data_IF_211006401449
#
_entry.id   IF_211006401449
#
_cell.length_a   1.000
_cell.length_b   1.000
_cell.length_c   1.000
_cell.angle_alpha   90.00
_cell.angle_beta   90.00
_cell.angle_gamma   90.00
#
_symmetry.space_group_name_H-M   'P 1'
#
loop_
_entity.id
_entity.type
_entity.pdbx_description
1 polymer ?
#
# COMPACT_ATOMS: atom_id res chain seq x y z
N UNK A 1 -2.40 -34.61 -10.77
CA UNK A 1 -1.37 -34.12 -9.82
C UNK A 1 -2.46 -33.30 -8.69
N UNK A 2 -3.85 -33.67 -8.85
CA UNK A 2 -5.15 -32.38 -8.07
C UNK A 2 -5.78 -32.90 -7.49
N UNK A 3 -5.28 -34.45 -6.56
CA UNK A 3 -6.54 -34.91 -5.81
C UNK A 3 -6.10 -34.66 -4.44
N UNK A 4 -4.66 -35.09 -4.38
CA UNK A 4 -3.78 -34.69 -3.09
C UNK A 4 -3.82 -33.59 -2.24
N UNK A 5 -4.12 -32.36 -2.98
CA UNK A 5 -4.10 -31.05 -2.33
C UNK A 5 -5.25 -30.54 -2.06
N UNK A 6 -6.54 -30.93 -2.53
CA UNK A 6 -8.00 -30.85 -2.04
C UNK A 6 -8.47 -31.91 -1.02
N UNK A 7 -7.54 -32.85 -0.43
CA UNK A 7 -8.15 -34.14 0.48
C UNK A 7 -7.77 -32.72 2.13
N UNK A 8 -6.91 -32.09 2.28
CA UNK A 8 -6.99 -31.17 3.61
C UNK A 8 -8.18 -30.57 3.99
N UNK A 9 -9.19 -30.17 2.53
CA UNK A 9 -10.36 -29.81 3.47
C UNK A 9 -11.65 -30.08 3.25
N UNK A 10 -11.33 -31.17 2.74
CA UNK A 10 -12.81 -32.30 2.60
C UNK A 10 -12.57 -32.85 4.30
N UNK A 11 -13.17 -32.44 5.63
CA UNK A 11 -13.29 -33.23 6.23
C UNK A 11 -14.38 -34.06 6.31
N UNK A 12 -14.40 -35.38 6.79
CA UNK A 12 -15.37 -35.82 6.31
C UNK A 12 -16.79 -35.70 6.69
N UNK A 13 -16.85 -35.16 8.17
CA UNK A 13 -18.09 -34.72 8.54
C UNK A 13 -18.39 -33.54 8.12
N UNK A 14 -17.39 -32.23 7.43
CA UNK A 14 -17.40 -30.93 7.08
C UNK A 14 -17.73 -30.49 5.88
N UNK A 15 -18.87 -29.59 5.62
CA UNK A 15 -19.07 -29.14 4.04
C UNK A 15 -17.77 -28.27 4.00
N UNK A 16 -17.60 -27.92 2.74
CA UNK A 16 -16.42 -27.05 1.94
C UNK A 16 -16.83 -25.54 2.67
N UNK A 17 -17.81 -25.71 2.60
CA UNK A 17 -18.14 -23.63 3.01
C UNK A 17 -18.17 -23.26 4.30
N UNK A 18 -18.31 -24.48 5.08
CA UNK A 18 -18.30 -24.27 6.26
C UNK A 18 -16.58 -24.23 6.82
N UNK A 19 -16.16 -24.73 6.07
CA UNK A 19 -14.86 -24.93 6.60
C UNK A 19 -13.87 -23.62 5.98
N UNK A 20 -14.46 -23.01 4.87
CA UNK A 20 -13.94 -21.56 4.34
C UNK A 20 -14.21 -20.49 5.06
N UNK A 21 -15.69 -20.50 5.66
CA UNK A 21 -16.60 -19.26 6.74
C UNK A 21 -15.66 -19.50 7.80
N UNK A 22 -15.34 -20.30 8.31
CA UNK A 22 -14.81 -20.85 9.71
C UNK A 22 -12.94 -20.30 9.19
N UNK A 23 -12.42 -20.69 8.38
CA UNK A 23 -10.75 -20.22 7.79
C UNK A 23 -11.09 -18.21 7.68
N UNK A 24 -11.79 -17.94 7.19
CA UNK A 24 -11.79 -16.51 6.94
C UNK A 24 -12.14 -16.09 8.29
N UNK A 25 -13.11 -15.88 9.39
CA UNK A 25 -13.28 -15.64 10.16
C UNK A 25 -12.10 -15.78 11.32
N UNK A 26 -11.33 -17.21 11.11
CA UNK A 26 -10.53 -17.36 11.93
C UNK A 26 -9.15 -16.99 11.55
N UNK A 27 -9.10 -16.55 10.34
CA UNK A 27 -7.39 -15.82 9.98
C UNK A 27 -8.09 -14.65 9.65
N UNK A 28 -9.12 -13.55 9.88
CA UNK A 28 -9.53 -11.95 9.94
C UNK A 28 -9.17 -11.97 11.48
N UNK A 29 -9.23 -12.14 12.62
CA UNK A 29 -9.19 -11.90 14.22
C UNK A 29 -7.96 -12.31 14.90
N UNK A 30 -6.97 -13.51 13.79
CA UNK A 30 -5.83 -13.23 13.93
C UNK A 30 -4.70 -13.09 13.19
N UNK A 31 -5.00 -12.25 12.23
CA UNK A 31 -4.60 -11.52 11.44
C UNK A 31 -4.31 -9.68 12.04
N UNK A 32 -5.74 -9.75 12.82
CA UNK A 32 -5.86 -8.14 13.45
C UNK A 32 -4.93 -8.22 14.80
N UNK A 33 -4.63 -9.52 15.67
CA UNK A 33 -3.46 -9.60 16.30
C UNK A 33 -1.97 -9.25 16.14
N UNK A 34 -2.25 -10.51 15.47
CA UNK A 34 -0.68 -10.18 14.69
C UNK A 34 -0.05 -9.02 14.55
N UNK A 35 -0.94 -8.08 13.75
CA UNK A 35 -0.32 -6.16 13.18
C UNK A 35 -0.41 -5.71 14.58
N UNK A 36 -1.12 -6.17 15.87
CA UNK A 36 -0.48 -5.42 16.86
C UNK A 36 0.55 -5.78 17.69
N UNK A 37 1.61 -6.95 17.74
CA UNK A 37 2.68 -7.28 18.16
C UNK A 37 3.76 -6.32 17.63
N UNK A 38 4.59 -5.76 19.11
CA UNK A 38 5.78 -4.63 18.03
C UNK A 38 7.40 -5.96 18.35
N UNK A 39 6.88 -6.84 17.14
CA UNK A 39 8.09 -7.25 16.81
C UNK A 39 8.42 -6.52 15.62
N UNK A 40 10.13 -6.10 15.18
CA UNK A 40 10.65 -5.93 14.35
C UNK A 40 10.91 -6.65 13.25
N UNK A 41 9.75 -7.20 12.63
CA UNK A 41 9.49 -7.72 11.24
C UNK A 41 10.02 -6.19 10.34
N UNK A 42 10.96 -6.45 9.78
CA UNK A 42 10.92 -5.66 8.57
C UNK A 42 10.17 -5.79 7.39
N UNK A 43 9.06 -6.44 7.36
CA UNK A 43 8.14 -7.28 6.91
C UNK A 43 6.66 -7.24 7.55
N UNK A 44 6.61 -6.35 8.43
CA UNK A 44 4.91 -6.03 8.86
C UNK A 44 3.79 -6.15 7.87
N UNK A 45 4.38 -4.94 6.69
CA UNK A 45 3.83 -5.05 4.95
C UNK A 45 3.78 -6.67 4.47
N UNK A 46 4.34 -7.43 4.87
CA UNK A 46 4.59 -8.67 4.00
C UNK A 46 3.68 -9.58 4.57
N UNK A 47 3.61 -9.54 6.05
CA UNK A 47 2.47 -10.27 7.01
C UNK A 47 1.09 -10.02 6.66
N UNK A 48 1.16 -8.87 6.81
CA UNK A 48 0.21 -7.81 6.59
C UNK A 48 -0.48 -8.45 5.19
N UNK A 49 0.00 -8.00 4.09
CA UNK A 49 -0.20 -8.67 2.56
C UNK A 49 -0.26 -10.48 2.51
N UNK A 50 0.28 -11.16 3.49
CA UNK A 50 0.21 -12.36 2.97
C UNK A 50 -1.28 -12.89 3.68
N UNK A 51 -1.15 -11.99 4.65
CA UNK A 51 -2.66 -12.19 4.96
C UNK A 51 -4.06 -11.95 4.60
N UNK A 52 -3.84 -10.62 4.16
CA UNK A 52 -4.70 -10.09 3.88
C UNK A 52 -5.24 -11.10 2.47
N UNK A 53 -3.82 -11.37 1.21
CA UNK A 53 -3.88 -11.75 0.27
C UNK A 53 -4.97 -12.84 0.25
N UNK A 54 -4.68 -14.37 1.33
CA UNK A 54 -5.32 -15.13 1.34
C UNK A 54 -6.36 -15.29 2.47
N UNK A 55 -6.87 -14.08 2.94
CA UNK A 55 -8.20 -14.13 3.41
C UNK A 55 -8.84 -13.40 1.88
N UNK A 56 -8.68 -12.80 1.20
CA UNK A 56 -9.27 -12.67 -0.19
C UNK A 56 -9.70 -13.76 -0.93
N UNK A 57 -8.31 -14.42 -1.08
CA UNK A 57 -7.97 -15.90 -1.69
C UNK A 57 -9.44 -16.67 -0.94
N UNK A 58 -9.50 -17.26 -0.20
CA UNK A 58 -10.64 -17.87 0.65
C UNK A 58 -11.86 -17.15 0.50
N UNK A 59 -12.14 -15.81 0.61
CA UNK A 59 -13.52 -15.21 0.00
C UNK A 59 -13.68 -15.29 -1.10
N UNK A 60 -13.00 -15.02 -2.33
CA UNK A 60 -12.71 -15.59 -3.73
C UNK A 60 -13.20 -17.12 -4.48
N UNK A 61 -12.77 -17.75 -3.32
CA UNK A 61 -12.79 -19.36 -3.80
C UNK A 61 -14.32 -19.25 -3.17
N UNK A 62 -14.65 -18.77 -1.57
CA UNK A 62 -16.31 -19.02 -1.16
C UNK A 62 -17.16 -18.89 -2.22
N UNK A 63 -17.08 -17.25 -3.01
CA UNK A 63 -17.95 -17.20 -4.08
C UNK A 63 -17.56 -18.23 -5.27
N UNK A 64 -16.89 -18.57 -5.58
CA UNK A 64 -16.68 -19.02 -6.77
C UNK A 64 -17.16 -20.60 -6.73
N UNK A 65 -17.22 -21.16 -5.71
CA UNK A 65 -17.39 -22.54 -4.92
C UNK A 65 -19.39 -22.44 -5.04
N UNK A 66 -20.23 -20.75 -4.29
CA UNK A 66 -21.58 -20.46 -4.22
C UNK A 66 -21.86 -20.85 -5.97
N UNK A 67 -20.93 -19.73 -6.58
CA UNK A 67 -21.37 -19.67 -8.09
C UNK A 67 -21.27 -21.21 -8.90
N UNK A 68 -20.48 -21.83 -8.58
CA UNK A 68 -20.95 -23.18 -8.99
C UNK A 68 -21.90 -24.24 -8.69
N UNK A 69 -22.13 -23.67 -7.48
CA UNK A 69 -23.79 -24.59 -6.77
C UNK A 69 -24.64 -24.02 -7.67
N UNK A 70 -24.64 -22.73 -7.99
CA UNK A 70 -25.81 -21.98 -8.73
C UNK A 70 -25.99 -22.06 -10.02
N UNK A 71 -24.71 -22.28 -10.80
CA UNK A 71 -24.80 -22.77 -11.85
C UNK A 71 -24.50 -23.95 -11.84
N UNK A 72 -24.70 -24.83 -11.56
CA UNK A 72 -24.34 -26.28 -12.30
C UNK A 72 -23.83 -26.93 -13.30
N UNK A 73 -24.81 -26.54 -14.08
CA UNK A 73 -24.80 -26.80 -16.05
C UNK A 73 -23.52 -25.68 -16.62
N UNK A 74 -22.75 -25.23 -15.78
CA UNK A 74 -21.81 -23.75 -16.08
C UNK A 74 -22.38 -22.72 -17.09
N UNK A 75 -21.72 -21.72 -17.41
CA UNK A 75 -22.41 -20.77 -18.10
C UNK A 75 -21.98 -20.91 -19.69
N UNK A 76 -23.22 -20.72 -20.33
CA UNK A 76 -22.92 -20.79 -21.64
C UNK A 76 -22.13 -19.31 -22.85
N UNK A 77 -21.45 -20.00 -22.94
CA UNK A 77 -20.50 -18.77 -23.96
C UNK A 77 -20.57 -19.04 -25.34
N UNK A 78 -21.60 -18.84 -25.78
CA UNK A 78 -21.66 -19.36 -27.54
C UNK A 78 -21.95 -20.89 -27.24
N UNK A 79 -21.69 -21.46 -28.15
CA UNK A 79 -21.98 -23.00 -28.18
C UNK A 79 -21.08 -24.16 -27.39
N UNK A 80 -20.30 -23.23 -26.57
CA UNK A 80 -19.73 -24.02 -25.43
C UNK A 80 -19.89 -23.75 -24.13
N UNK A 81 -20.73 -24.70 -23.68
CA UNK A 81 -20.53 -25.03 -22.32
C UNK A 81 -19.20 -24.60 -21.18
N UNK A 82 -18.95 -23.64 -20.25
CA UNK A 82 -17.81 -23.96 -19.42
C UNK A 82 -18.42 -23.83 -18.58
N UNK A 83 -17.98 -24.94 -17.91
CA UNK A 83 -17.70 -24.90 -16.33
C UNK A 83 -17.21 -23.93 -15.46
N UNK A 84 -17.42 -23.16 -14.35
CA UNK A 84 -17.08 -22.27 -13.48
C UNK A 84 -16.05 -23.07 -12.59
N UNK A 85 -14.65 -22.44 -12.81
CA UNK A 85 -13.58 -23.14 -11.92
C UNK A 85 -13.78 -21.89 -10.99
N UNK A 86 -13.62 -22.42 -9.53
CA UNK A 86 -13.87 -21.71 -8.62
C UNK A 86 -11.98 -20.83 -8.06
N UNK A 87 -11.04 -21.46 -8.81
CA UNK A 87 -9.88 -20.95 -8.90
C UNK A 87 -9.63 -19.51 -9.27
N UNK A 88 -10.43 -18.91 -10.18
CA UNK A 88 -10.22 -17.74 -11.15
C UNK A 88 -10.81 -16.65 -9.80
N UNK A 89 -11.72 -17.25 -9.28
CA UNK A 89 -12.73 -16.36 -8.52
C UNK A 89 -11.72 -16.28 -7.25
N UNK A 90 -10.88 -17.21 -7.04
CA UNK A 90 -10.11 -17.16 -5.43
C UNK A 90 -9.30 -16.06 -5.59
N UNK A 91 -8.27 -16.17 -6.96
CA UNK A 91 -6.87 -14.93 -7.59
C UNK A 91 -7.42 -13.80 -8.15
N UNK A 92 -9.21 -13.06 -8.23
CA UNK A 92 -9.63 -12.03 -8.68
C UNK A 92 -9.82 -11.60 -6.77
N UNK A 93 -10.25 -12.13 -5.99
CA UNK A 93 -10.73 -11.56 -4.41
C UNK A 93 -9.37 -11.39 -3.62
N UNK A 94 -8.08 -12.35 -4.00
CA UNK A 94 -7.17 -11.80 -3.63
C UNK A 94 -6.72 -10.38 -3.78
N UNK A 95 -6.71 -10.69 -5.34
CA UNK A 95 -5.84 -9.18 -5.48
C UNK A 95 -6.84 -8.23 -5.43
N UNK A 96 -8.14 -8.28 -4.93
CA UNK A 96 -9.42 -7.12 -4.81
C UNK A 96 -9.20 -6.88 -3.65
N UNK A 97 -9.11 -7.74 -2.32
CA UNK A 97 -8.88 -7.21 -1.03
C UNK A 97 -7.45 -6.81 -1.11
N UNK A 98 -6.42 -6.86 -1.33
CA UNK A 98 -5.30 -6.69 -1.05
C UNK A 98 -5.44 -5.27 -1.60
N UNK A 99 -5.71 -5.03 -3.08
CA UNK A 99 -5.48 -3.57 -3.91
C UNK A 99 -6.52 -2.72 -3.09
N UNK A 100 -7.85 -3.35 -2.22
CA UNK A 100 -8.40 -2.49 -1.26
C UNK A 100 -7.64 -1.78 -0.15
N UNK A 101 -6.58 -2.66 0.02
CA UNK A 101 -6.41 -1.79 1.74
C UNK A 101 -5.29 -1.17 1.87
N UNK A 102 -4.59 -1.65 -0.06
CA UNK A 102 -3.32 -1.00 -0.46
C UNK A 102 -3.45 0.67 -0.62
N UNK A 103 -4.46 0.39 -0.96
CA UNK A 103 -5.01 1.62 -2.06
C UNK A 103 -4.19 1.41 -3.49
N UNK A 104 -4.04 0.43 -4.10
CA UNK A 104 -3.73 0.00 -5.12
C UNK A 104 -3.80 -0.50 -6.16
N UNK A 105 -3.62 0.03 -7.73
CA UNK A 105 -4.22 -1.16 -8.92
C UNK A 105 -2.91 -2.20 -8.95
N UNK A 106 -2.24 -1.66 -8.76
CA UNK A 106 -0.53 -2.79 -8.67
C UNK A 106 -0.71 -3.99 -8.31
N UNK A 107 -1.26 -4.09 -6.94
CA UNK A 107 -2.00 -5.52 -6.67
C UNK A 107 -2.76 -6.75 -7.66
N UNK A 108 -3.31 -6.11 -8.47
CA UNK A 108 -4.04 -7.21 -9.31
C UNK A 108 -3.07 -7.43 -10.70
N UNK A 109 -2.07 -6.84 -11.02
CA UNK A 109 -1.04 -7.01 -11.95
C UNK A 109 0.25 -8.21 -11.59
N UNK A 110 0.31 -7.60 -10.10
CA UNK A 110 1.41 -8.56 -9.53
C UNK A 110 0.39 -10.17 -9.04
N UNK A 111 -0.79 -10.15 -8.99
CA UNK A 111 -1.29 -11.36 -8.96
C UNK A 111 -1.49 -12.16 -9.72
N UNK A 112 -1.54 -11.47 -10.85
CA UNK A 112 -1.82 -12.00 -12.34
C UNK A 112 -0.31 -12.49 -12.83
N UNK A 113 0.54 -12.29 -12.36
CA UNK A 113 2.15 -12.46 -12.85
C UNK A 113 2.59 -13.64 -12.35
N UNK A 114 2.12 -13.48 -11.13
CA UNK A 114 2.39 -14.48 -10.22
C UNK A 114 1.76 -15.66 -10.53
N UNK A 115 0.54 -16.08 -10.80
CA UNK A 115 -0.53 -17.04 -11.41
C UNK A 115 -0.07 -17.57 -12.80
N UNK A 116 0.54 -16.21 -13.56
CA UNK A 116 1.11 -17.16 -14.82
C UNK A 116 -0.24 -17.02 -15.72
N UNK A 117 -1.56 -16.50 -15.42
CA UNK A 117 -2.10 -16.66 -16.79
C UNK A 117 -3.03 -15.36 -16.90
N UNK A 118 -3.05 -14.81 -17.80
CA UNK A 118 -3.30 -13.14 -18.27
C UNK A 118 -5.09 -13.13 -18.98
N UNK A 119 -5.34 -14.08 -19.31
CA UNK A 119 -6.44 -14.38 -20.06
C UNK A 119 -7.68 -13.72 -18.92
N UNK A 120 -8.08 -13.51 -17.86
CA UNK A 120 -9.29 -12.83 -17.35
C UNK A 120 -8.38 -11.67 -16.59
N UNK A 121 -7.72 -10.94 -17.02
CA UNK A 121 -6.90 -9.82 -16.58
C UNK A 121 -8.04 -8.74 -16.36
N UNK A 122 -8.75 -8.61 -17.22
CA UNK A 122 -9.47 -7.38 -17.71
C UNK A 122 -10.67 -7.10 -16.70
N UNK A 123 -11.33 -8.68 -16.07
CA UNK A 123 -12.55 -8.48 -15.32
C UNK A 123 -12.17 -8.36 -13.95
N UNK A 124 -10.88 -8.71 -13.80
CA UNK A 124 -9.70 -8.46 -12.37
C UNK A 124 -9.52 -7.02 -11.74
N UNK A 125 -9.00 -6.68 -12.91
CA UNK A 125 -9.24 -5.50 -12.79
C UNK A 125 -9.95 -4.20 -12.28
N UNK A 126 -10.95 -4.26 -13.09
CA UNK A 126 -12.41 -3.85 -12.27
C UNK A 126 -12.99 -4.37 -11.36
N UNK A 127 -12.72 -5.40 -10.96
CA UNK A 127 -12.74 -5.76 -9.52
C UNK A 127 -12.43 -4.97 -8.46
N UNK A 128 -10.93 -4.84 -8.68
CA UNK A 128 -9.80 -4.20 -7.73
C UNK A 128 -10.03 -2.86 -8.08
N UNK A 129 -10.65 -1.88 -9.00
CA UNK A 129 -11.06 -1.07 -9.38
C UNK A 129 -12.09 -0.13 -8.28
N UNK A 130 -13.55 -1.57 -8.62
CA UNK A 130 -14.27 -1.29 -7.79
C UNK A 130 -13.77 -1.17 -6.50
N UNK A 131 -13.29 -2.24 -5.78
CA UNK A 131 -12.76 -2.63 -4.56
C UNK A 131 -12.33 -1.54 -3.75
N UNK A 132 -11.37 -1.00 -4.76
CA UNK A 132 -10.67 0.17 -4.48
C UNK A 132 -11.54 1.64 -3.63
N UNK A 133 -12.06 2.13 -5.28
CA UNK A 133 -13.60 3.07 -4.99
C UNK A 133 -14.33 3.10 -4.04
N UNK A 134 -14.82 1.69 -3.61
CA UNK A 134 -15.96 1.11 -2.49
C UNK A 134 -14.70 1.60 -1.01
N UNK A 135 -13.65 1.28 -1.02
CA UNK A 135 -13.00 1.21 -0.04
C UNK A 135 -12.29 2.92 0.35
N UNK A 136 -11.94 3.98 -0.76
CA UNK A 136 -11.85 5.21 -0.21
C UNK A 136 -13.00 5.65 0.03
N UNK A 137 -14.12 5.46 -0.31
CA UNK A 137 -15.75 6.34 0.43
C UNK A 137 -15.23 5.84 2.19
N UNK A 138 -15.15 4.87 2.14
CA UNK A 138 -15.51 4.42 4.23
C UNK A 138 -13.82 4.49 4.70
N UNK A 139 -12.78 4.02 3.99
CA UNK A 139 -11.67 4.44 4.97
C UNK A 139 -10.37 4.73 4.38
N UNK A 140 -9.20 5.66 5.22
CA UNK A 140 -8.05 5.96 5.03
C UNK A 140 -7.11 4.63 4.11
N UNK A 141 -6.47 4.62 3.84
CA UNK A 141 -5.43 3.80 3.81
C UNK A 141 -5.04 2.86 4.62
N UNK A 142 -4.75 1.76 4.60
CA UNK A 142 -3.97 1.04 5.74
C UNK A 142 -2.41 1.53 6.26
N UNK A 143 -1.93 1.64 5.63
CA UNK A 143 -0.42 2.47 5.41
C UNK A 143 -0.67 3.84 6.08
N UNK A 144 -1.62 4.73 5.56
CA UNK A 144 -2.31 6.34 6.21
C UNK A 144 -2.28 6.24 7.72
N UNK A 145 -3.26 5.25 7.82
CA UNK A 145 -3.36 4.80 8.94
C UNK A 145 -2.60 4.52 10.13
N UNK A 146 -1.78 3.73 9.53
CA UNK A 146 -0.24 3.51 10.40
C UNK A 146 0.20 5.14 10.70
N UNK A 147 0.84 5.74 9.95
CA UNK A 147 1.53 6.50 9.60
C UNK A 147 0.64 7.54 10.66
N UNK A 148 -0.73 7.91 10.66
CA UNK A 148 -1.19 9.01 11.84
C UNK A 148 -1.37 8.23 12.46
N UNK A 149 -1.47 6.73 12.90
CA UNK A 149 -1.49 6.36 14.44
C UNK A 149 0.11 6.31 15.36
N UNK A 150 1.03 6.39 14.38
CA UNK A 150 3.06 6.21 14.84
C UNK A 150 3.45 8.09 14.93
N UNK A 151 1.94 8.74 14.43
CA UNK A 151 2.23 10.36 14.48
C UNK A 151 3.46 10.82 13.48
N UNK A 152 3.66 10.27 12.84
CA UNK A 152 5.45 9.98 11.66
C UNK A 152 5.12 11.76 10.99
N UNK A 153 6.03 12.58 11.10
CA UNK A 153 6.35 13.85 10.26
C UNK A 153 5.65 13.40 8.75
N UNK A 154 4.61 13.37 8.49
CA UNK A 154 4.64 12.76 6.90
C UNK A 154 3.55 14.06 6.05
N UNK A 155 4.44 14.82 5.34
CA UNK A 155 3.76 16.19 4.35
C UNK A 155 2.61 15.57 3.89
N UNK A 156 0.71 15.75 4.27
CA UNK A 156 -0.34 15.33 3.37
C UNK A 156 -0.15 16.04 2.25
N UNK A 157 -1.33 15.41 1.28
CA UNK A 157 -1.40 15.76 -0.02
C UNK A 157 -1.90 17.37 0.44
N UNK A 158 -1.37 18.41 -0.33
CA UNK A 158 -2.14 19.94 -0.12
C UNK A 158 -3.81 20.19 0.17
N UNK A 159 -4.02 19.62 -0.99
CA UNK A 159 -5.48 19.11 -1.05
C UNK A 159 -6.55 18.84 -0.35
N UNK A 160 -6.09 17.72 0.33
CA UNK A 160 -6.42 17.53 1.71
C UNK A 160 -6.52 17.80 3.60
N UNK A 161 -5.12 18.86 3.44
CA UNK A 161 -4.55 19.31 4.71
C UNK A 161 -5.27 20.46 4.99
N UNK A 162 -6.67 20.67 4.41
CA UNK A 162 -7.52 22.43 4.47
C UNK A 162 -5.88 23.90 4.80
N UNK A 163 -5.02 23.10 4.27
CA UNK A 163 -3.72 24.44 4.28
C UNK A 163 -3.55 25.22 3.30
N UNK A 164 -4.89 25.57 2.88
CA UNK A 164 -4.96 26.82 1.88
C UNK A 164 -5.06 27.67 2.33
N UNK A 165 -4.46 28.44 3.87
CA UNK A 165 -5.11 29.79 4.14
C UNK A 165 -3.00 29.63 4.75
N UNK A 166 -2.48 28.63 4.47
CA UNK A 166 -0.86 28.88 4.95
C UNK A 166 0.39 28.93 3.77
N UNK A 167 1.15 30.27 4.09
CA UNK A 167 1.64 31.10 3.07
C UNK A 167 3.36 30.66 3.47
N UNK A 168 4.10 30.82 3.03
CA UNK A 168 5.81 30.36 2.95
C UNK A 168 5.97 31.33 3.60
N UNK A 169 5.70 32.89 3.89
CA UNK A 169 5.71 33.46 4.89
C UNK A 169 5.35 32.89 6.37
N UNK A 170 4.77 32.22 6.67
CA UNK A 170 4.81 31.97 7.88
C UNK A 170 5.40 30.92 8.72
N UNK A 171 5.99 29.85 7.49
CA UNK A 171 6.82 29.00 7.74
C UNK A 171 8.29 28.89 7.52
N UNK A 172 8.64 29.95 6.89
CA UNK A 172 10.10 30.41 6.28
C UNK A 172 10.71 30.93 7.72
N UNK A 173 12.26 30.38 7.47
CA UNK A 173 13.02 30.99 9.05
C UNK A 173 13.75 31.87 7.91
N UNK A 174 13.34 33.18 8.65
CA UNK A 174 13.70 34.71 7.94
C UNK A 174 14.92 34.84 8.24
N UNK A 175 15.55 34.21 9.36
CA UNK A 175 17.18 34.57 9.95
C UNK A 175 18.00 33.31 9.05
N UNK A 176 18.49 33.24 7.80
CA UNK A 176 19.70 33.06 7.02
C UNK A 176 20.85 33.16 6.85
N UNK A 177 22.02 32.64 7.39
CA UNK A 177 23.35 33.01 7.40
C UNK A 177 23.86 32.97 6.21
N UNK A 178 24.28 34.27 5.33
CA UNK A 178 24.83 33.92 4.26
C UNK A 178 26.03 34.48 3.84
N UNK A 179 26.51 33.67 2.67
CA UNK A 179 28.11 34.50 2.45
C UNK A 179 28.11 34.93 1.66
N UNK A 180 29.00 35.99 1.76
CA UNK A 180 28.92 37.34 0.81
C UNK A 180 30.44 36.84 0.32
N UNK A 181 30.48 37.75 -1.32
CA UNK A 181 31.30 37.27 -2.41
C UNK A 181 32.94 38.17 -2.02
N UNK A 182 32.21 39.09 -0.95
CA UNK A 182 33.37 39.85 -0.06
C UNK A 182 33.90 39.72 1.04
N UNK A 183 33.24 38.90 1.87
CA UNK A 183 33.67 37.62 3.35
C UNK A 183 34.59 37.53 3.28
N UNK A 184 35.28 37.78 4.60
CA UNK A 184 36.76 37.48 4.79
C UNK A 184 36.67 36.09 5.18
N UNK A 185 37.81 35.28 5.43
CA UNK A 185 38.13 34.42 5.79
C UNK A 185 37.86 33.68 7.38
N UNK A 186 38.11 34.82 7.82
CA UNK A 186 37.65 35.10 9.55
C UNK A 186 36.16 34.91 9.57
N UNK A 187 35.47 35.77 8.83
CA UNK A 187 34.03 35.81 8.78
C UNK A 187 33.75 34.49 8.19
N UNK A 188 33.69 34.13 7.31
CA UNK A 188 34.02 32.45 7.02
C UNK A 188 33.91 31.39 8.35
N UNK A 189 35.34 31.50 9.05
CA UNK A 189 35.58 30.53 9.81
C UNK A 189 34.32 30.56 10.65
N UNK A 190 34.70 31.45 11.34
CA UNK A 190 33.36 32.31 12.52
C UNK A 190 32.25 31.72 12.25
N UNK A 191 31.69 31.87 11.20
CA UNK A 191 29.90 31.84 10.78
C UNK A 191 30.31 29.87 10.63
N UNK A 192 31.58 29.35 9.80
CA UNK A 192 31.08 27.75 9.95
C UNK A 192 31.26 27.05 11.67
N UNK A 193 31.69 27.87 12.38
CA UNK A 193 32.02 27.03 13.99
C UNK A 193 30.89 27.48 14.68
N UNK A 194 29.68 28.99 14.16
CA UNK A 194 28.71 29.08 15.16
C UNK A 194 27.30 28.34 14.14
N UNK A 195 27.32 28.25 12.98
CA UNK A 195 26.27 27.32 12.36
C UNK A 195 26.75 26.10 11.71
N UNK A 196 25.51 24.75 11.91
CA UNK A 196 25.79 23.93 11.75
C UNK A 196 25.21 23.21 10.01
N UNK A 197 24.99 24.30 9.65
CA UNK A 197 24.04 24.13 8.10
C UNK A 197 24.99 23.75 7.30
N UNK A 198 24.85 22.49 6.33
CA UNK A 198 25.77 21.87 5.44
C UNK A 198 25.55 22.41 4.19
N UNK A 199 24.45 23.56 3.29
CA UNK A 199 24.58 24.56 2.78
C UNK A 199 24.26 25.66 3.15
N UNK A 200 25.05 26.83 2.38
CA UNK A 200 24.81 28.53 2.76
C UNK A 200 24.40 29.18 1.50
N UNK A 201 23.12 30.27 1.14
CA UNK A 201 23.32 30.67 0.43
C UNK A 201 24.51 31.95 0.10
N UNK A 202 24.61 31.98 -1.11
CA UNK A 202 25.87 32.73 -2.22
C UNK A 202 25.04 34.05 -2.06
N UNK A 203 25.33 35.19 -2.04
CA UNK A 203 24.87 36.51 -1.80
C UNK A 203 25.90 37.46 -2.59
N UNK A 204 24.93 38.06 -3.66
CA UNK A 204 26.39 39.18 -4.06
C UNK A 204 26.34 40.69 -3.31
N UNK A 205 24.73 40.90 -2.84
CA UNK A 205 24.10 42.18 -2.62
C UNK A 205 23.10 42.20 -1.51
N UNK A 206 23.06 42.58 -0.63
CA UNK A 206 21.98 42.53 0.47
C UNK A 206 20.65 41.77 0.02
N UNK A 207 20.14 41.07 -0.26
CA UNK A 207 18.78 40.66 -0.95
C UNK A 207 19.03 40.11 -2.46
N UNK A 208 20.14 39.60 -3.26
CA UNK A 208 20.69 38.90 -4.52
C UNK A 208 21.04 37.70 -4.37
N UNK A 209 20.72 36.52 -3.54
CA UNK A 209 21.25 35.41 -3.91
C UNK A 209 21.48 34.98 -5.59
N UNK A 210 23.16 34.29 -5.23
CA UNK A 210 23.56 33.94 -7.21
C UNK A 210 23.79 32.59 -6.71
N UNK A 211 23.95 32.03 -5.88
CA UNK A 211 23.39 30.43 -5.56
C UNK A 211 23.58 29.48 -4.43
N UNK A 212 23.96 28.62 -4.29
CA UNK A 212 24.31 27.99 -2.85
C UNK A 212 25.35 27.33 -3.17
N UNK A 213 26.05 27.02 -1.87
CA UNK A 213 27.64 26.60 -1.40
C UNK A 213 27.62 25.78 -0.35
N UNK A 214 27.36 24.31 -0.86
CA UNK A 214 27.50 23.39 0.05
C UNK A 214 29.25 23.28 0.36
N UNK A 215 29.25 23.12 1.97
CA UNK A 215 30.26 23.01 2.33
C UNK A 215 30.67 21.57 2.81
N UNK A 216 32.01 20.99 2.24
CA UNK A 216 32.30 19.70 2.49
C UNK A 216 33.21 20.05 3.65
N UNK A 217 32.77 19.57 4.96
CA UNK A 217 33.27 19.46 6.02
C UNK A 217 33.43 17.84 6.25
N UNK A 218 34.71 17.27 5.38
CA UNK A 218 34.98 16.27 5.86
C UNK A 218 35.51 16.15 7.31
N UNK A 219 35.22 15.39 8.06
CA UNK A 219 35.63 15.18 9.45
C UNK A 219 36.58 14.62 9.55
#
# INVERSE_FOLDING_TARGET
RDQTSAGHWNHPSTNIYVTLVLFIINNFWMAAICNTLPIPAGDTSIVDGVSVLTTGAAFGRLVGECMAAWFPNGVKTGDTIQKIIPGGYAVVGAAALSGSVTRTISTAVIVFEVTGQISHVLPAVIAVLLSNAVANFFQPSFFDSIINLKRLPYLPDIASAGSWSVYVEDIMVSQVSCIYFVSTFKELKEMLETSKHRTYPLVDSPGMIVGFSAVLVDY
#
